data_IF_401762860768
#
_entry.id   IF_401762860768
#
_cell.length_a   1.000
_cell.length_b   1.000
_cell.length_c   1.000
_cell.angle_alpha   90.00
_cell.angle_beta   90.00
_cell.angle_gamma   90.00
#
_symmetry.space_group_name_H-M   'P 1'
#
loop_
_entity.id
_entity.type
_entity.pdbx_description
1 polymer ?
#
# COMPACT_ATOMS: atom_id res chain seq x y z
N UNK A 1 21.09 18.44 -5.65
CA UNK A 1 19.65 17.64 -6.42
C UNK A 1 19.12 17.99 -5.13
N UNK A 2 17.68 18.25 -5.64
CA UNK A 2 16.74 18.81 -4.68
C UNK A 2 16.40 18.29 -3.58
N UNK A 3 16.64 18.23 -2.30
CA UNK A 3 15.86 17.64 -1.05
C UNK A 3 14.24 17.69 -1.72
N UNK A 4 13.88 18.66 -1.65
CA UNK A 4 12.16 18.85 -2.26
C UNK A 4 11.62 17.83 -3.24
N UNK A 5 12.81 16.89 -3.77
CA UNK A 5 11.61 15.98 -4.79
C UNK A 5 11.63 14.50 -4.01
N UNK A 6 12.78 14.56 -3.02
CA UNK A 6 12.70 13.24 -2.28
C UNK A 6 11.70 13.48 -1.05
N UNK A 7 11.68 14.52 -0.32
CA UNK A 7 10.50 14.84 0.51
C UNK A 7 8.78 14.32 -0.03
N UNK A 8 9.08 14.97 -1.23
CA UNK A 8 7.97 14.45 -2.32
C UNK A 8 7.55 13.30 -2.61
N UNK A 9 8.71 12.57 -2.66
CA UNK A 9 8.24 10.98 -3.32
C UNK A 9 7.81 10.46 -1.86
N UNK A 10 8.46 10.55 -0.41
CA UNK A 10 8.02 9.87 0.65
C UNK A 10 6.30 10.22 0.85
N UNK A 11 6.65 11.81 0.76
CA UNK A 11 5.00 11.95 1.09
C UNK A 11 4.06 11.19 0.41
N UNK A 12 4.19 11.50 -0.95
CA UNK A 12 3.63 10.87 -2.42
C UNK A 12 3.26 8.99 -1.86
N UNK A 13 4.64 8.30 -1.19
CA UNK A 13 4.47 6.82 -1.29
C UNK A 13 3.68 6.82 0.39
N UNK A 14 3.89 7.79 1.41
CA UNK A 14 3.06 7.65 2.71
C UNK A 14 1.60 8.21 2.04
N UNK A 15 0.68 8.73 1.10
CA UNK A 15 -0.21 9.12 1.05
C UNK A 15 -0.67 8.14 0.53
N UNK A 16 0.20 7.18 -0.78
CA UNK A 16 -0.15 6.04 -1.26
C UNK A 16 -0.74 4.87 -0.50
N UNK A 17 0.23 4.38 0.60
CA UNK A 17 0.20 3.45 1.71
C UNK A 17 -1.20 3.98 2.79
N UNK A 18 -1.20 5.04 2.77
CA UNK A 18 -2.53 5.49 3.52
C UNK A 18 -4.00 4.85 2.77
N UNK A 19 -3.68 5.82 2.10
CA UNK A 19 -4.89 5.13 0.95
C UNK A 19 -4.98 4.00 0.64
N UNK A 20 -4.24 3.19 0.76
CA UNK A 20 -4.40 1.69 0.28
C UNK A 20 -4.86 0.53 1.77
N UNK A 21 -4.14 1.43 3.00
CA UNK A 21 -4.84 0.98 4.30
C UNK A 21 -6.29 1.47 4.37
N UNK A 22 -6.75 2.71 4.12
CA UNK A 22 -7.93 3.06 3.98
C UNK A 22 -8.94 2.23 3.27
N UNK A 23 -8.71 2.10 2.52
CA UNK A 23 -9.60 0.89 1.32
C UNK A 23 -9.22 -0.37 2.20
N UNK A 24 -8.71 -1.08 2.51
CA UNK A 24 -8.31 -2.14 2.98
C UNK A 24 -9.40 -1.91 4.45
N UNK A 25 -9.56 -1.29 4.96
CA UNK A 25 -10.50 -0.45 6.50
C UNK A 25 -11.94 -0.80 5.85
N UNK A 26 -11.78 0.32 4.90
CA UNK A 26 -13.78 0.42 4.47
C UNK A 26 -13.89 -1.14 4.15
N UNK A 27 -13.04 -1.80 3.30
CA UNK A 27 -13.89 -3.52 3.15
C UNK A 27 -13.66 -4.25 4.14
N UNK A 28 -13.06 -4.43 5.16
CA UNK A 28 -12.65 -4.94 6.52
C UNK A 28 -14.58 -4.78 7.28
N UNK A 29 -14.70 -3.41 7.19
CA UNK A 29 -15.77 -3.06 7.77
C UNK A 29 -17.17 -3.14 7.20
N UNK A 30 -17.08 -3.43 6.13
CA UNK A 30 -18.10 -3.35 4.87
C UNK A 30 -18.33 -4.71 4.33
N UNK A 31 -17.36 -5.27 3.97
CA UNK A 31 -17.62 -6.88 3.30
C UNK A 31 -17.69 -7.89 4.51
N UNK A 32 -16.71 -7.48 5.74
CA UNK A 32 -16.30 -9.02 6.71
C UNK A 32 -17.73 -8.73 7.79
N UNK A 33 -18.51 -7.60 7.83
CA UNK A 33 -20.08 -7.70 8.15
C UNK A 33 -20.70 -7.92 7.59
N UNK A 34 -21.41 -8.13 6.24
CA UNK A 34 -22.31 -8.25 5.15
C UNK A 34 -22.02 -9.57 4.52
N UNK A 35 -21.08 -9.70 4.39
CA UNK A 35 -20.85 -11.05 4.11
C UNK A 35 -20.26 -12.48 5.35
N UNK A 36 -20.73 -13.23 5.46
CA UNK A 36 -20.53 -14.61 6.26
C UNK A 36 -19.15 -15.45 5.92
N UNK A 37 -19.14 -15.12 4.50
CA UNK A 37 -18.09 -16.35 3.85
C UNK A 37 -17.06 -15.02 2.82
N UNK A 38 -16.65 -13.97 3.27
CA UNK A 38 -16.03 -13.56 2.36
C UNK A 38 -14.58 -13.96 1.67
N UNK A 39 -13.96 -14.00 0.72
CA UNK A 39 -12.97 -14.70 -0.21
C UNK A 39 -11.70 -14.62 0.65
N UNK A 40 -11.40 -15.55 0.68
CA UNK A 40 -10.01 -16.20 1.33
C UNK A 40 -9.07 -15.21 1.37
N UNK A 41 -8.88 -14.81 -0.52
CA UNK A 41 -8.13 -13.41 -0.53
C UNK A 41 -7.64 -12.16 0.16
N UNK A 42 -9.42 -12.03 0.06
CA UNK A 42 -9.10 -10.98 1.17
C UNK A 42 -9.43 -10.54 2.32
N UNK A 43 -9.73 -11.81 3.10
CA UNK A 43 -9.51 -12.12 4.19
C UNK A 43 -7.51 -12.20 4.65
N UNK A 44 -6.99 -12.61 4.03
CA UNK A 44 -5.19 -12.53 3.79
C UNK A 44 -4.73 -11.19 3.45
N UNK A 45 -5.45 -10.84 2.89
CA UNK A 45 -4.76 -9.16 2.35
C UNK A 45 -5.82 -8.01 3.77
N UNK A 46 -6.34 -8.49 4.10
CA UNK A 46 -6.78 -7.63 5.40
C UNK A 46 -6.32 -7.90 6.67
N UNK A 47 -5.68 -9.02 6.85
CA UNK A 47 -4.59 -9.65 8.04
C UNK A 47 -2.93 -9.44 7.70
N UNK A 48 -2.62 -8.92 6.33
CA UNK A 48 -1.26 -8.27 5.99
C UNK A 48 -1.62 -6.40 6.08
N UNK A 49 -2.90 -5.67 6.60
CA UNK A 49 -2.78 -4.80 7.00
C UNK A 49 -1.93 -3.74 7.56
N UNK A 50 -1.34 -4.50 8.76
CA UNK A 50 -0.10 -4.24 9.69
C UNK A 50 1.04 -4.01 8.74
N UNK A 51 1.17 -4.71 7.67
CA UNK A 51 2.67 -4.89 6.90
C UNK A 51 2.32 -3.13 5.98
N UNK A 52 1.30 -2.75 5.74
CA UNK A 52 0.87 -1.90 4.62
C UNK A 52 1.41 -0.09 5.54
N UNK A 53 1.76 -0.22 6.70
CA UNK A 53 1.68 0.44 7.47
C UNK A 53 3.08 0.62 8.36
N UNK A 54 3.53 -0.54 8.57
CA UNK A 54 4.84 -0.58 9.05
C UNK A 54 5.95 -0.81 7.75
N UNK A 55 5.73 -1.09 6.50
CA UNK A 55 6.77 -1.22 5.62
C UNK A 55 6.88 0.36 5.50
N UNK A 56 5.95 1.44 4.91
CA UNK A 56 5.87 3.10 5.45
C UNK A 56 6.83 3.70 6.21
N UNK A 57 6.57 3.53 7.18
CA UNK A 57 7.56 4.13 8.62
C UNK A 57 8.48 3.72 8.77
N UNK A 58 9.24 2.32 7.96
CA UNK A 58 10.34 1.80 7.90
C UNK A 58 11.10 2.12 6.92
N UNK A 59 10.59 2.55 5.47
CA UNK A 59 10.89 3.08 4.38
C UNK A 59 11.61 4.74 4.87
N UNK A 60 10.25 4.86 5.10
CA UNK A 60 10.58 6.39 5.30
C UNK A 60 11.52 6.84 6.62
N UNK A 61 11.93 5.49 7.43
CA UNK A 61 12.81 6.08 8.48
C UNK A 61 14.07 5.70 8.05
N UNK A 62 14.00 4.72 6.99
CA UNK A 62 15.73 4.41 6.33
C UNK A 62 15.99 5.64 4.94
N UNK A 63 14.83 6.33 4.63
CA UNK A 63 15.06 7.43 3.70
C UNK A 63 15.42 8.46 4.74
N UNK A 64 15.11 9.00 5.98
CA UNK A 64 15.42 9.73 7.05
C UNK A 64 16.82 9.27 7.48
N UNK A 65 17.35 8.33 7.56
CA UNK A 65 18.50 7.96 8.28
C UNK A 65 19.61 8.05 7.02
N UNK A 66 19.43 7.49 5.98
CA UNK A 66 20.43 7.47 5.04
C UNK A 66 20.48 9.18 4.29
N UNK A 67 19.44 9.96 4.69
CA UNK A 67 19.32 11.46 4.29
C UNK A 67 20.46 12.15 5.34
N UNK A 68 20.16 11.44 6.57
CA UNK A 68 20.91 12.91 7.66
C UNK A 68 22.70 11.99 7.35
N UNK A 69 23.06 10.48 7.19
CA UNK A 69 24.24 10.19 7.34
C UNK A 69 24.61 10.28 5.85
N UNK A 70 24.22 10.67 4.91
CA UNK A 70 25.12 10.77 3.77
C UNK A 70 24.94 11.96 2.53
N UNK A 71 24.50 13.41 3.20
CA UNK A 71 25.19 14.47 2.88
C UNK A 71 25.98 14.72 1.76
N UNK A 72 27.50 13.67 1.87
CA UNK A 72 28.62 14.22 1.51
C UNK A 72 29.15 13.31 0.02
N UNK A 73 27.79 12.21 -0.48
CA UNK A 73 28.35 11.12 -1.14
C UNK A 73 27.46 11.63 -2.37
N UNK A 74 27.45 12.52 -3.76
CA UNK A 74 27.18 12.00 -4.80
C UNK A 74 26.42 10.67 -5.52
N UNK A 75 25.26 10.14 -4.74
CA UNK A 75 25.10 9.04 -5.60
C UNK A 75 23.30 9.18 -5.71
N UNK A 76 23.31 8.27 -6.84
CA UNK A 76 22.36 8.34 -7.68
C UNK A 76 21.02 8.14 -7.47
N UNK A 77 20.15 8.68 -7.71
CA UNK A 77 18.99 8.52 -7.20
C UNK A 77 17.62 7.59 -7.36
N UNK A 78 18.18 7.03 -9.00
CA UNK A 78 17.35 5.86 -9.35
C UNK A 78 17.17 4.80 -8.47
N UNK A 79 18.07 4.05 -7.41
CA UNK A 79 17.72 3.06 -6.93
C UNK A 79 16.62 3.30 -5.85
N UNK A 80 16.82 4.33 -5.28
CA UNK A 80 15.78 5.29 -3.80
C UNK A 80 14.06 5.29 -5.02
N UNK A 81 14.42 5.87 -6.54
CA UNK A 81 12.91 5.82 -6.94
C UNK A 81 12.10 4.59 -7.31
N UNK A 82 13.53 3.70 -7.62
CA UNK A 82 12.93 2.13 -8.06
C UNK A 82 12.52 1.35 -6.95
N UNK A 83 12.64 1.51 -5.45
CA UNK A 83 12.76 0.89 -4.71
C UNK A 83 11.32 1.66 -4.10
N UNK A 84 11.24 3.02 -4.22
CA UNK A 84 9.43 2.95 -3.42
C UNK A 84 8.74 2.81 -4.36
N UNK A 85 8.85 2.21 -5.86
CA UNK A 85 8.20 2.30 -6.77
C UNK A 85 7.31 0.92 -6.52
N UNK A 86 8.65 0.28 -6.77
CA UNK A 86 8.40 -1.09 -6.65
C UNK A 86 7.82 -1.92 -5.74
N UNK A 87 7.99 -1.37 -4.23
CA UNK A 87 7.29 -1.59 -3.05
C UNK A 87 5.74 -1.01 -3.29
N UNK A 88 5.45 0.50 -4.16
CA UNK A 88 4.22 0.68 -4.48
C UNK A 88 3.62 -0.71 -5.03
N UNK A 89 3.94 -0.69 -6.23
CA UNK A 89 3.64 -1.82 -7.12
C UNK A 89 3.07 -3.38 -6.47
N UNK A 90 4.16 -3.42 -6.26
CA UNK A 90 3.84 -4.77 -4.97
C UNK A 90 2.83 -4.89 -4.38
N UNK A 91 2.44 -3.35 -3.59
CA UNK A 91 1.42 -3.47 -2.39
C UNK A 91 -0.22 -3.19 -2.93
N UNK A 92 0.24 -2.26 -4.47
CA UNK A 92 -0.91 -2.20 -4.83
C UNK A 92 -1.57 -2.90 -5.65
N UNK A 93 -0.96 -4.20 -6.45
CA UNK A 93 -1.49 -5.54 -7.15
C UNK A 93 -2.01 -6.25 -5.74
N UNK A 94 -1.80 -6.84 -5.03
CA UNK A 94 -2.42 -7.37 -3.75
C UNK A 94 -3.74 -6.69 -3.60
N UNK A 95 -3.70 -5.03 -3.60
CA UNK A 95 -4.97 -4.91 -2.73
C UNK A 95 -5.52 -4.47 -3.61
N UNK A 96 -5.78 -3.80 -4.77
CA UNK A 96 -6.64 -4.15 -5.73
C UNK A 96 -7.26 -5.69 -6.39
N UNK A 97 -6.38 -6.44 -6.30
CA UNK A 97 -7.54 -8.39 -6.17
C UNK A 97 -8.33 -8.15 -5.11
N UNK A 98 -7.67 -7.46 -3.74
CA UNK A 98 -8.80 -8.30 -2.56
C UNK A 98 -10.17 -7.15 -2.33
N UNK A 99 -10.20 -5.97 -3.27
CA UNK A 99 -11.11 -4.80 -3.30
C UNK A 99 -11.61 -5.48 -4.52
N UNK A 100 -11.50 -5.53 -5.35
CA UNK A 100 -12.85 -5.91 -6.77
C UNK A 100 -12.92 -7.34 -6.53
N UNK A 101 -12.43 -8.53 -5.84
CA UNK A 101 -13.09 -10.11 -5.47
C UNK A 101 -14.34 -9.85 -4.42
N UNK A 102 -14.66 -9.33 -3.98
CA UNK A 102 -15.81 -9.35 -3.02
C UNK A 102 -16.69 -8.63 -4.36
N UNK A 103 -16.30 -7.19 -5.05
CA UNK A 103 -17.71 -6.95 -6.07
C UNK A 103 -17.72 -7.72 -6.93
N UNK A 104 -16.92 -8.40 -7.56
CA UNK A 104 -17.24 -9.60 -8.25
C UNK A 104 -18.16 -10.46 -7.62
N UNK A 105 -17.90 -10.90 -6.39
CA UNK A 105 -18.88 -12.32 -5.76
C UNK A 105 -20.50 -11.48 -5.64
N UNK A 106 -20.35 -10.21 -5.47
CA UNK A 106 -21.59 -9.13 -5.26
C UNK A 106 -22.46 -9.47 -6.48
N UNK A 107 -22.03 -8.63 -7.73
CA UNK A 107 -22.62 -8.75 -8.88
C UNK A 107 -23.01 -10.34 -9.22
N UNK A 108 -22.16 -11.39 -8.93
CA UNK A 108 -22.62 -12.69 -9.12
C UNK A 108 -23.79 -13.30 -8.60
N UNK A 109 -23.71 -12.66 -7.46
CA UNK A 109 -25.29 -13.14 -6.89
C UNK A 109 -26.48 -12.18 -6.70
N UNK A 110 -26.18 -10.93 -7.11
CA UNK A 110 -27.38 -10.35 -7.65
C UNK A 110 -27.63 -10.47 -8.60
N UNK A 111 -27.09 -11.03 -9.93
CA UNK A 111 -27.53 -11.24 -11.33
C UNK A 111 -28.26 -12.87 -11.56
N UNK A 112 -28.09 -13.24 -10.61
CA UNK A 112 -28.27 -14.66 -10.34
C UNK A 112 -30.09 -14.48 -9.85
N UNK A 113 -30.71 -13.25 -9.35
CA UNK A 113 -31.73 -13.48 -8.62
C UNK A 113 -33.00 -12.59 -9.79
#
# INVERSE_FOLDING_TARGET
>A
MNKVIHGLIVAFFAFACWCLWGMLTLISNVVLRVSDHPPAFTQLCVGLRPLFVVLPIVAAGYCLYVWIRKTDIRRSWVPFFAATMGSLVLVMLPTMIAVWLPVIQFIELTGKK
#
